data_IF_051723482053
#
_entry.id   IF_051723482053
#
_cell.length_a   1.000
_cell.length_b   1.000
_cell.length_c   1.000
_cell.angle_alpha   90.00
_cell.angle_beta   90.00
_cell.angle_gamma   90.00
#
_symmetry.space_group_name_H-M   'P 1'
#
loop_
_entity.id
_entity.type
_entity.pdbx_description
1 polymer ?
#
# COMPACT_ATOMS: atom_id res chain seq x y z
N UNK A 1 2.41 10.95 3.60
CA UNK A 1 1.65 10.44 4.50
C UNK A 1 1.29 12.08 5.51
N UNK A 2 2.25 12.27 6.02
CA UNK A 2 2.34 13.75 6.73
C UNK A 2 1.46 15.01 6.17
N UNK A 3 2.14 15.28 5.72
CA UNK A 3 1.61 16.44 4.88
C UNK A 3 0.10 16.72 4.08
N UNK A 4 -0.08 15.57 4.00
CA UNK A 4 -1.64 15.27 3.83
C UNK A 4 -2.49 15.76 4.97
N UNK A 5 -1.84 15.26 6.05
CA UNK A 5 -2.77 15.08 7.39
C UNK A 5 -2.62 16.53 7.90
N UNK A 6 -1.68 17.01 7.58
CA UNK A 6 -1.74 18.59 8.17
C UNK A 6 -2.61 19.61 7.35
N UNK A 7 -3.41 19.34 6.24
CA UNK A 7 -4.71 19.63 5.87
C UNK A 7 -6.08 19.12 6.42
N UNK A 8 -5.66 18.31 6.59
CA UNK A 8 -6.88 17.67 7.79
C UNK A 8 -6.99 17.97 9.41
N UNK A 9 -5.94 18.58 10.11
CA UNK A 9 -5.56 18.21 11.17
C UNK A 9 -6.30 19.16 12.42
N UNK A 10 -7.55 20.08 11.80
CA UNK A 10 -9.23 20.32 12.51
C UNK A 10 -9.92 19.70 12.24
N UNK A 11 -9.90 18.76 11.09
CA UNK A 11 -11.06 17.65 11.14
C UNK A 11 -10.67 16.46 10.86
N UNK A 12 -10.83 15.16 12.04
CA UNK A 12 -10.04 14.31 12.01
C UNK A 12 -11.34 13.21 11.15
N UNK A 13 -12.51 13.61 11.03
CA UNK A 13 -13.33 12.58 10.52
C UNK A 13 -12.89 12.34 8.78
N UNK A 14 -12.53 13.89 8.68
CA UNK A 14 -11.70 14.35 6.87
C UNK A 14 -10.77 13.43 6.61
N UNK A 15 -9.66 13.53 7.61
CA UNK A 15 -8.50 13.17 7.69
C UNK A 15 -8.40 11.50 7.15
N UNK A 16 -9.51 11.00 7.61
CA UNK A 16 -10.19 9.35 7.94
C UNK A 16 -10.41 8.67 6.37
N UNK A 17 -11.06 10.15 6.02
CA UNK A 17 -11.77 9.63 4.62
C UNK A 17 -10.57 9.66 3.26
N UNK A 18 -9.67 11.03 3.66
CA UNK A 18 -8.53 11.73 2.95
C UNK A 18 -7.57 10.25 3.01
N UNK A 19 -7.05 9.73 4.02
CA UNK A 19 -6.07 8.55 3.79
C UNK A 19 -6.47 7.51 3.94
N UNK A 20 -8.24 6.88 3.29
CA UNK A 20 -8.85 5.77 3.10
C UNK A 20 -8.72 6.08 1.24
N UNK A 21 -9.17 6.65 0.82
CA UNK A 21 -8.97 7.47 -0.33
C UNK A 21 -7.16 7.27 -1.09
N UNK A 22 -6.00 7.42 -0.42
CA UNK A 22 -5.09 7.55 -0.96
C UNK A 22 -4.16 5.96 -0.13
N UNK A 23 -4.79 5.28 0.68
CA UNK A 23 -4.55 3.87 0.98
C UNK A 23 -4.96 3.12 -0.17
N UNK A 24 -6.26 3.20 -0.56
CA UNK A 24 -6.24 2.50 -1.53
C UNK A 24 -6.17 2.93 -3.30
N UNK A 25 -5.44 3.88 -3.57
CA UNK A 25 -5.48 4.59 -4.71
C UNK A 25 -6.89 5.48 -5.46
N UNK A 26 -7.67 5.46 -4.69
CA UNK A 26 -8.84 5.94 -5.41
C UNK A 26 -8.39 7.60 -6.06
N UNK A 27 -8.70 7.81 -6.81
CA UNK A 27 -8.71 9.02 -7.50
C UNK A 27 -9.75 9.74 -7.34
N UNK A 28 -9.30 11.39 -7.54
CA UNK A 28 -10.70 11.95 -7.36
C UNK A 28 -10.73 12.53 -8.71
N UNK A 29 -11.70 13.00 -9.44
CA UNK A 29 -12.19 13.39 -10.70
C UNK A 29 -13.03 14.41 -11.03
N UNK A 30 -12.83 15.07 -10.66
CA UNK A 30 -14.35 16.33 -10.71
C UNK A 30 -14.51 16.14 -9.28
N UNK A 31 -16.18 15.99 -8.97
CA UNK A 31 -17.13 15.81 -8.03
C UNK A 31 -17.31 13.88 -8.04
N UNK A 32 -16.48 13.35 -8.59
CA UNK A 32 -16.90 11.61 -8.17
C UNK A 32 -15.35 11.28 -7.82
N UNK A 33 -15.08 10.22 -6.85
CA UNK A 33 -14.00 9.56 -6.52
C UNK A 33 -14.33 8.23 -7.41
N UNK A 34 -12.64 7.64 -7.65
CA UNK A 34 -12.81 6.32 -8.46
C UNK A 34 -11.82 5.07 -8.52
N UNK A 35 -11.78 4.16 -7.97
CA UNK A 35 -11.02 2.80 -8.46
C UNK A 35 -10.97 2.82 -9.56
N UNK A 36 -9.67 2.98 -10.30
CA UNK A 36 -9.60 2.63 -12.02
C UNK A 36 -10.56 3.69 -12.43
N UNK A 37 -11.79 2.53 -13.29
CA UNK A 37 -13.13 3.44 -14.17
C UNK A 37 -13.88 3.24 -13.25
N UNK A 38 -14.18 2.59 -12.01
CA UNK A 38 -15.65 2.27 -11.81
C UNK A 38 -15.86 3.44 -10.31
N UNK A 39 -16.86 4.15 -10.60
CA UNK A 39 -17.18 5.43 -9.80
C UNK A 39 -17.34 5.13 -8.39
N UNK A 40 -17.66 5.52 -7.67
CA UNK A 40 -17.73 5.08 -6.12
C UNK A 40 -18.50 6.36 -5.69
N UNK A 41 -19.74 5.64 -4.79
CA UNK A 41 -20.54 6.50 -4.21
C UNK A 41 -20.04 7.41 -2.50
N UNK A 42 -20.27 7.96 -2.52
CA UNK A 42 -20.21 8.37 -0.91
C UNK A 42 -20.68 7.96 0.58
N UNK A 43 -21.30 7.76 -0.14
CA UNK A 43 -22.18 6.62 1.16
C UNK A 43 -21.33 4.86 0.92
N UNK A 44 -20.58 4.42 -0.17
CA UNK A 44 -20.02 3.31 0.18
C UNK A 44 -18.75 3.99 0.94
N UNK A 45 -18.39 5.12 0.58
CA UNK A 45 -16.82 5.12 1.08
C UNK A 45 -16.89 5.65 2.78
N UNK A 46 -18.19 6.43 2.94
CA UNK A 46 -18.47 6.91 4.37
C UNK A 46 -18.67 5.38 5.13
N UNK A 47 -19.21 4.92 4.42
CA UNK A 47 -19.08 3.13 5.69
C UNK A 47 -17.77 2.49 5.41
N UNK A 48 -17.36 2.42 4.50
CA UNK A 48 -15.71 2.30 4.50
C UNK A 48 -14.67 2.65 5.66
N UNK A 49 -14.81 4.09 5.39
CA UNK A 49 -13.92 5.23 6.29
C UNK A 49 -14.94 5.08 7.73
N UNK A 50 -16.18 4.77 8.02
CA UNK A 50 -16.82 4.74 9.14
C UNK A 50 -17.17 6.35 9.65
N UNK A 51 -17.55 7.03 8.75
CA UNK A 51 -18.24 8.44 8.63
C UNK A 51 -19.68 8.21 7.71
N UNK A 52 -20.33 9.35 7.89
CA UNK A 52 -21.59 9.75 7.35
C UNK A 52 -21.04 10.53 5.82
N UNK A 53 -21.66 10.14 4.61
CA UNK A 53 -21.68 10.33 3.22
C UNK A 53 -21.27 11.69 3.21
N UNK A 54 -21.98 12.77 4.20
CA UNK A 54 -21.55 14.03 3.87
C UNK A 54 -20.52 14.14 4.40
N UNK A 55 -19.86 14.00 5.14
CA UNK A 55 -18.29 13.90 5.37
C UNK A 55 -17.16 13.92 4.46
N UNK A 56 -17.58 12.53 3.67
CA UNK A 56 -17.27 12.13 2.26
C UNK A 56 -17.15 13.18 1.38
N UNK A 57 -18.85 13.88 1.04
CA UNK A 57 -18.51 14.85 0.10
C UNK A 57 -17.81 16.04 0.54
N UNK A 58 -17.83 16.97 1.98
CA UNK A 58 -17.22 18.21 2.19
C UNK A 58 -15.46 17.61 2.09
N UNK A 59 -14.98 16.53 2.37
CA UNK A 59 -13.58 16.11 1.96
C UNK A 59 -13.39 16.10 0.69
N UNK A 60 -14.26 15.88 -0.04
CA UNK A 60 -14.14 15.47 -1.24
C UNK A 60 -13.76 17.29 -2.00
N UNK A 61 -14.59 17.43 -2.01
CA UNK A 61 -14.74 19.04 -2.22
C UNK A 61 -13.58 19.76 -1.38
N UNK A 62 -12.91 19.85 -0.20
CA UNK A 62 -11.99 20.11 0.17
C UNK A 62 -10.78 19.63 -0.43
N UNK A 63 -10.78 18.63 -0.92
CA UNK A 63 -9.57 18.26 -1.86
C UNK A 63 -9.07 18.86 -3.39
N UNK A 64 -10.77 18.78 -3.53
CA UNK A 64 -11.22 19.49 -5.14
C UNK A 64 -10.81 21.13 -5.25
N UNK A 65 -11.03 22.06 -3.84
CA UNK A 65 -10.26 23.04 -3.70
C UNK A 65 -8.77 23.99 -3.40
N UNK A 66 -8.01 22.40 -3.16
CA UNK A 66 -7.08 22.47 -2.92
C UNK A 66 -6.04 22.24 -4.38
N UNK A 67 -5.37 22.82 -4.96
CA UNK A 67 -4.49 22.29 -5.88
C UNK A 67 -3.59 21.81 -5.45
N UNK A 68 -2.98 21.94 -4.31
CA UNK A 68 -2.11 20.98 -3.89
C UNK A 68 -2.59 19.66 -3.58
N UNK A 69 -3.72 19.37 -2.92
CA UNK A 69 -4.15 18.15 -2.62
C UNK A 69 -4.71 17.13 -4.02
N UNK A 70 -5.67 17.88 -4.87
CA UNK A 70 -6.02 17.77 -6.48
C UNK A 70 -4.73 17.07 -7.09
N UNK A 71 -3.10 18.29 -7.06
CA UNK A 71 -2.24 17.34 -7.67
C UNK A 71 -1.48 15.68 -7.10
N UNK A 72 -1.93 15.61 -6.45
CA UNK A 72 -2.27 14.03 -5.66
C UNK A 72 -2.92 13.16 -6.08
N UNK A 73 -4.23 13.54 -5.31
CA UNK A 73 -5.65 12.89 -5.61
C UNK A 73 -5.77 12.96 -6.96
N UNK A 74 -5.64 13.32 -7.92
CA UNK A 74 -6.07 13.34 -9.84
C UNK A 74 -5.34 12.12 -9.94
N UNK A 75 -3.81 11.60 -9.35
CA UNK A 75 -2.84 10.95 -9.90
C UNK A 75 -2.57 9.63 -9.83
N UNK A 76 -3.89 9.47 -8.27
CA UNK A 76 -4.05 7.74 -7.54
C UNK A 76 -4.27 6.93 -8.63
N UNK A 77 -3.85 6.07 -8.30
CA UNK A 77 -4.62 4.22 -9.09
C UNK A 77 -3.94 3.49 -8.44
N UNK A 78 -5.82 3.19 -8.16
CA UNK A 78 -5.79 1.18 -7.04
C UNK A 78 -4.85 0.09 -8.04
N UNK A 79 -3.84 -0.60 -7.29
CA UNK A 79 -3.30 -1.55 -7.90
C UNK A 79 -3.59 -2.80 -7.37
N UNK A 80 -3.72 -4.09 -7.63
CA UNK A 80 -4.04 -5.33 -7.43
C UNK A 80 -2.84 -5.70 -6.47
N UNK A 81 -3.08 -5.89 -5.13
CA UNK A 81 -1.80 -6.68 -4.13
C UNK A 81 -2.47 -8.30 -4.37
N UNK A 82 -1.21 -8.65 -4.83
CA UNK A 82 -1.29 -10.23 -4.79
C UNK A 82 -0.76 -11.05 -4.26
N UNK A 83 -0.75 -10.63 -2.53
CA UNK A 83 -0.22 -11.57 -1.61
C UNK A 83 -1.12 -12.27 -1.00
N UNK A 84 -2.37 -11.76 -0.62
CA UNK A 84 -3.73 -12.63 -0.36
C UNK A 84 -4.08 -13.79 -1.01
N UNK A 85 -4.15 -13.45 -2.61
CA UNK A 85 -4.30 -14.34 -3.40
C UNK A 85 -3.22 -15.75 -4.48
N UNK A 86 -1.94 -14.81 -3.88
CA UNK A 86 -1.04 -15.92 -4.36
C UNK A 86 -1.10 -17.68 -4.37
N UNK A 87 -1.01 -18.06 -2.88
CA UNK A 87 -1.44 -19.39 -3.09
C UNK A 87 -2.10 -20.52 -4.31
N UNK A 88 -3.60 -19.49 -4.52
CA UNK A 88 -4.26 -19.75 -5.21
C UNK A 88 -4.11 -19.54 -6.90
N UNK A 89 -2.90 -18.98 -6.91
CA UNK A 89 -2.47 -18.52 -8.10
C UNK A 89 -0.98 -19.60 -8.91
N UNK A 90 -0.76 -20.31 -7.83
CA UNK A 90 0.29 -21.20 -7.71
C UNK A 90 1.31 -20.25 -7.47
N UNK A 91 1.68 -19.02 -6.26
CA UNK A 91 2.36 -18.02 -6.16
C UNK A 91 3.18 -18.34 -4.59
N UNK A 92 4.26 -17.64 -4.18
CA UNK A 92 4.31 -17.89 -2.63
C UNK A 92 4.44 -16.20 -2.39
N UNK A 93 4.28 -15.43 -0.51
CA UNK A 93 4.18 -14.74 -0.29
C UNK A 93 5.16 -14.60 0.46
N UNK A 94 6.04 -13.77 -0.01
CA UNK A 94 7.25 -13.62 1.23
C UNK A 94 6.62 -11.91 1.99
N UNK A 95 6.76 -11.50 3.05
CA UNK A 95 6.78 -10.64 3.29
C UNK A 95 7.48 -10.15 4.64
N UNK A 96 8.59 -9.64 4.04
CA UNK A 96 10.01 -8.98 4.57
C UNK A 96 9.42 -7.86 6.11
N UNK A 97 9.62 -8.29 7.18
CA UNK A 97 9.64 -6.95 8.55
C UNK A 97 10.59 -6.42 8.37
N UNK A 98 11.08 -6.13 8.47
CA UNK A 98 12.58 -5.16 8.36
C UNK A 98 12.82 -4.74 9.71
N UNK A 99 14.09 -4.42 10.04
CA UNK A 99 14.19 -3.72 11.58
C UNK A 99 14.29 -2.19 11.61
N UNK A 100 14.47 -2.03 10.18
CA UNK A 100 14.22 -0.39 9.97
C UNK A 100 13.89 -0.18 8.66
N UNK A 101 12.88 0.48 8.08
CA UNK A 101 12.40 0.58 6.77
C UNK A 101 13.55 2.23 6.16
N UNK A 102 14.20 2.28 6.75
CA UNK A 102 14.88 3.35 6.05
C UNK A 102 16.57 2.59 5.31
N UNK A 103 17.15 1.42 5.91
CA UNK A 103 17.93 1.10 5.80
C UNK A 103 18.13 0.84 4.27
N UNK A 104 19.22 1.37 3.57
CA UNK A 104 19.05 1.37 2.12
C UNK A 104 19.53 -0.14 1.66
N UNK A 105 18.82 -0.61 0.82
CA UNK A 105 19.52 -2.26 0.42
C UNK A 105 18.81 -3.95 0.62
N UNK A 106 17.79 -3.26 2.01
CA UNK A 106 17.07 -4.61 1.75
C UNK A 106 16.16 -4.87 0.62
N UNK A 107 15.73 -4.06 -0.02
CA UNK A 107 15.08 -5.04 -1.46
C UNK A 107 15.97 -5.15 -2.53
N UNK A 108 16.82 -4.74 -2.12
CA UNK A 108 18.31 -5.47 -3.03
C UNK A 108 18.93 -6.98 -2.73
N UNK A 109 18.87 -7.10 -1.74
CA UNK A 109 19.58 -8.60 -0.12
C UNK A 109 18.65 -8.98 -0.73
N UNK A 110 17.36 -8.73 -0.74
CA UNK A 110 15.73 -9.64 -0.95
C UNK A 110 15.95 -10.47 -2.10
N UNK A 111 15.99 -9.29 -3.20
CA UNK A 111 15.57 -9.51 -4.55
C UNK A 111 16.86 -11.10 -5.08
N UNK A 112 18.10 -10.79 -4.39
CA UNK A 112 19.33 -11.52 -4.87
C UNK A 112 19.39 -12.71 -4.50
N UNK A 113 18.59 -12.72 -2.86
CA UNK A 113 18.75 -14.44 -2.58
C UNK A 113 17.47 -14.91 -3.66
N UNK A 114 16.29 -14.16 -3.82
CA UNK A 114 15.14 -14.88 -5.00
C UNK A 114 16.05 -14.98 -6.18
N UNK A 115 16.90 -14.38 -6.95
CA UNK A 115 17.84 -14.54 -7.61
C UNK A 115 18.79 -15.54 -7.58
N UNK A 116 18.74 -15.94 -6.68
CA UNK A 116 19.55 -17.10 -6.77
C UNK A 116 19.07 -18.60 -6.54
N UNK A 117 17.68 -18.36 -6.23
CA UNK A 117 16.55 -19.52 -6.22
C UNK A 117 16.28 -19.73 -7.34
N UNK A 118 16.55 -18.83 -8.48
CA UNK A 118 16.31 -19.16 -9.59
C UNK A 118 15.04 -19.13 -9.68
N UNK A 119 13.92 -18.40 -9.06
CA UNK A 119 12.45 -18.04 -8.86
C UNK A 119 12.37 -16.34 -9.43
N UNK A 120 11.21 -16.27 -10.00
CA UNK A 120 10.70 -14.99 -10.72
C UNK A 120 10.02 -14.25 -9.68
N UNK A 121 9.86 -12.97 -9.63
CA UNK A 121 9.03 -12.34 -8.97
C UNK A 121 8.12 -11.35 -9.78
N UNK A 122 7.05 -11.51 -9.15
CA UNK A 122 5.76 -11.47 -9.82
C UNK A 122 5.30 -10.04 -9.31
N UNK A 123 4.97 -9.44 -8.05
CA UNK A 123 5.08 -8.17 -8.07
C UNK A 123 6.19 -7.88 -6.09
N UNK A 124 6.64 -6.83 -5.98
CA UNK A 124 7.27 -6.36 -4.93
C UNK A 124 6.65 -5.19 -4.83
N UNK A 125 6.09 -5.46 -3.73
CA UNK A 125 5.40 -4.02 -3.02
C UNK A 125 5.82 -3.15 -1.49
N UNK A 126 6.08 -2.38 -1.43
CA UNK A 126 6.07 -1.72 -0.23
C UNK A 126 4.37 -1.51 0.72
N UNK A 127 4.04 -2.02 1.45
CA UNK A 127 2.87 -1.81 2.18
C UNK A 127 3.28 -1.06 3.04
N UNK A 128 3.15 0.61 3.34
CA UNK A 128 3.76 1.67 4.42
C UNK A 128 2.15 2.35 4.40
N UNK A 129 1.60 2.01 5.68
CA UNK A 129 0.76 2.68 6.05
C UNK A 129 1.04 4.51 6.52
N UNK A 130 2.02 4.87 6.91
CA UNK A 130 2.68 6.21 6.85
C UNK A 130 3.29 6.24 7.91
N UNK A 131 3.72 5.28 8.30
CA UNK A 131 4.24 4.71 9.78
C UNK A 131 5.52 3.77 8.93
N UNK A 132 7.00 4.56 9.06
CA UNK A 132 7.88 3.62 8.84
C UNK A 132 8.28 2.49 9.62
N UNK A 133 7.90 2.70 10.68
CA UNK A 133 8.45 0.77 11.68
C UNK A 133 7.51 0.02 11.18
N UNK A 134 6.09 0.28 10.57
CA UNK A 134 5.15 -0.22 10.12
C UNK A 134 5.63 -0.61 8.39
N UNK A 135 6.06 -0.56 7.57
CA UNK A 135 6.75 -0.55 6.90
C UNK A 135 7.03 -2.16 6.32
N UNK A 136 6.19 -2.70 5.46
CA UNK A 136 6.56 -4.48 5.41
C UNK A 136 7.12 -4.53 3.89
N UNK A 137 7.95 -5.21 3.41
CA UNK A 137 8.05 -5.68 1.91
C UNK A 137 7.52 -6.50 1.43
N UNK A 138 6.47 -6.74 0.74
CA UNK A 138 5.78 -7.94 0.38
C UNK A 138 6.50 -8.22 -1.05
N UNK A 139 6.97 -9.23 -1.62
CA UNK A 139 7.49 -9.95 -2.00
C UNK A 139 6.77 -11.36 -2.91
N UNK A 140 5.62 -11.41 -3.87
CA UNK A 140 5.45 -12.57 -4.51
C UNK A 140 5.66 -13.03 -5.67
N UNK A 141 6.30 -14.46 -5.52
CA UNK A 141 7.25 -15.30 -6.04
C UNK A 141 6.46 -16.48 -7.20
N UNK A 142 7.38 -16.74 -8.30
CA UNK A 142 6.37 -18.03 -8.71
C UNK A 142 6.50 -19.05 -8.18
N UNK A 143 5.61 -19.65 -8.11
CA UNK A 143 5.50 -21.26 -7.25
C UNK A 143 6.27 -21.12 -5.99
N UNK A 144 7.18 -21.87 -5.56
CA UNK A 144 7.72 -21.79 -4.05
C UNK A 144 9.19 -21.88 -4.06
N UNK A 145 9.70 -20.68 -3.01
CA UNK A 145 11.14 -20.74 -3.06
C UNK A 145 11.75 -22.06 -2.26
N UNK A 146 12.62 -22.29 -3.06
CA UNK A 146 13.06 -23.53 -2.01
C UNK A 146 14.19 -23.36 -0.61
N UNK A 147 13.40 -24.50 0.15
CA UNK A 147 13.35 -24.28 1.38
C UNK A 147 14.53 -23.75 2.40
N UNK A 148 16.23 -24.59 1.28
CA UNK A 148 17.51 -23.91 1.64
C UNK A 148 17.97 -22.28 1.83
N UNK A 149 16.77 -21.52 0.71
CA UNK A 149 16.97 -20.10 0.29
C UNK A 149 16.29 -19.41 1.97
N UNK A 150 15.48 -20.28 2.86
CA UNK A 150 14.77 -19.03 3.66
C UNK A 150 15.69 -18.93 4.85
N UNK A 151 16.84 -19.57 4.91
CA UNK A 151 17.68 -18.91 6.01
C UNK A 151 18.44 -17.31 5.26
N UNK A 152 19.04 -17.58 4.37
CA UNK A 152 19.54 -16.73 3.23
C UNK A 152 18.64 -15.90 3.69
N UNK A 153 17.16 -15.21 3.54
CA UNK A 153 16.48 -14.13 3.72
C UNK A 153 16.65 -13.63 4.95
N UNK A 154 16.62 -14.55 5.75
CA UNK A 154 16.62 -13.98 7.51
C UNK A 154 17.69 -13.32 7.53
N UNK A 155 19.04 -13.44 6.95
CA UNK A 155 20.54 -13.08 7.11
C UNK A 155 20.78 -11.66 5.99
N UNK A 156 19.72 -11.45 5.40
CA UNK A 156 19.43 -10.23 4.47
C UNK A 156 19.47 -9.24 5.42
N UNK A 157 20.85 -8.21 5.16
CA UNK A 157 20.81 -6.58 6.09
C UNK A 157 19.22 -6.24 6.15
N UNK A 158 19.22 -5.66 7.37
CA UNK A 158 18.09 -5.11 8.02
C UNK A 158 16.50 -6.13 7.87
N UNK A 159 16.94 -6.93 7.87
CA UNK A 159 15.46 -7.86 7.82
C UNK A 159 15.41 -8.59 9.10
N UNK A 160 14.40 -8.00 9.62
CA UNK A 160 13.81 -8.75 11.62
C UNK A 160 13.51 -10.08 11.42
N UNK A 161 12.14 -10.42 10.02
CA UNK A 161 11.65 -11.16 10.09
C UNK A 161 10.78 -11.62 8.82
N UNK A 162 11.04 -13.01 8.77
CA UNK A 162 10.31 -13.20 7.11
C UNK A 162 9.37 -14.19 7.67
N UNK A 163 7.91 -13.93 6.70
CA UNK A 163 6.55 -14.44 6.77
C UNK A 163 6.35 -15.13 5.86
N UNK A 164 5.93 -15.91 5.29
CA UNK A 164 5.83 -16.97 4.10
C UNK A 164 4.22 -17.18 4.42
N UNK A 165 3.59 -17.00 2.91
CA UNK A 165 1.93 -17.34 3.16
C UNK A 165 2.06 -18.14 1.37
#
# INVERSE_FOLDING_TARGET
MERIRDFFREYPSQEKVALLLLSHGIRIEGPIAYCGDIALSDTAIGRAAGVDRRVVRTTIDKIRESPELMAIYSKLRSILLLSEVAPEIGCTTLEIIPTDASIPGILWDVTAVIFRAGVSVRQAVVDDPGFRNDAHLIVVVDGNLPPEFIPELKECRGVDRVIIR
#
